data_IF_109307106029
#
_entry.id   IF_109307106029
#
_cell.length_a   1.000
_cell.length_b   1.000
_cell.length_c   1.000
_cell.angle_alpha   90.00
_cell.angle_beta   90.00
_cell.angle_gamma   90.00
#
_symmetry.space_group_name_H-M   'P 1'
#
loop_
_entity.id
_entity.type
_entity.pdbx_description
1 polymer ?
#
# COMPACT_ATOMS: atom_id res chain seq x y z
N UNK A 1 0.77 20.77 -10.93
CA UNK A 1 1.31 20.12 -9.17
C UNK A 1 1.14 18.33 -9.53
N UNK A 2 2.12 17.48 -9.10
CA UNK A 2 2.15 16.21 -9.36
C UNK A 2 0.68 15.37 -8.85
N UNK A 3 -0.25 15.24 -9.15
CA UNK A 3 -1.61 14.33 -8.77
C UNK A 3 -1.47 13.01 -8.81
N UNK A 4 -0.63 11.99 -8.01
CA UNK A 4 -0.68 10.67 -8.20
C UNK A 4 -2.27 9.59 -8.60
N UNK A 5 -3.46 10.26 -8.35
CA UNK A 5 -4.75 10.09 -8.20
C UNK A 5 -4.77 10.14 -9.84
N UNK A 6 -4.47 10.93 -10.70
CA UNK A 6 -4.45 11.23 -12.06
C UNK A 6 -3.30 10.14 -12.70
N UNK A 7 -2.16 9.88 -11.96
CA UNK A 7 -1.32 9.20 -12.89
C UNK A 7 -2.59 7.44 -12.67
N UNK A 8 -3.13 7.09 -11.87
CA UNK A 8 -3.76 5.98 -11.47
C UNK A 8 -4.95 6.06 -12.46
N UNK A 9 -5.51 7.26 -12.27
CA UNK A 9 -6.34 7.43 -13.51
C UNK A 9 -6.70 6.85 -14.97
N UNK A 10 -4.96 7.57 -15.42
CA UNK A 10 -4.83 7.44 -16.60
C UNK A 10 -4.58 6.44 -16.68
N UNK A 11 -3.92 5.42 -16.43
CA UNK A 11 -3.49 3.99 -16.61
C UNK A 11 -4.36 3.05 -16.16
N UNK A 12 -5.76 3.52 -15.36
CA UNK A 12 -6.93 2.53 -15.39
C UNK A 12 -8.06 2.94 -17.04
N UNK A 13 -7.62 4.26 -17.58
CA UNK A 13 -8.33 4.61 -18.49
C UNK A 13 -7.63 4.18 -19.74
N UNK A 14 -6.16 4.08 -19.50
CA UNK A 14 -5.67 3.14 -20.93
C UNK A 14 -5.92 1.40 -21.00
N UNK A 15 -6.30 1.00 -19.35
CA UNK A 15 -6.48 -0.04 -19.53
C UNK A 15 -7.94 -0.75 -20.35
N UNK A 16 -8.89 0.27 -20.08
CA UNK A 16 -10.04 0.16 -20.91
C UNK A 16 -10.10 0.17 -22.29
N UNK A 17 -9.14 1.25 -22.75
CA UNK A 17 -9.03 0.94 -24.40
C UNK A 17 -8.06 -0.52 -25.08
N UNK A 18 -7.07 -0.23 -24.20
CA UNK A 18 -6.44 -1.72 -24.41
C UNK A 18 -7.14 -2.98 -24.64
N UNK A 19 -8.22 -2.99 -23.41
CA UNK A 19 -9.25 -4.48 -23.42
C UNK A 19 -10.11 -4.01 -24.58
N UNK A 20 -10.67 -3.07 -25.22
CA UNK A 20 -11.90 -2.67 -26.04
C UNK A 20 -11.12 -3.46 -27.94
N UNK A 21 -9.66 -3.38 -27.63
CA UNK A 21 -9.09 -3.53 -29.00
C UNK A 21 -8.83 -5.44 -29.38
N UNK A 22 -8.70 -5.90 -27.98
CA UNK A 22 -8.82 -7.24 -27.85
C UNK A 22 -9.55 -8.23 -27.31
N UNK A 23 -10.07 -8.79 -28.29
CA UNK A 23 -11.65 -9.73 -27.97
C UNK A 23 -11.28 -10.92 -26.83
N UNK A 24 -9.84 -11.12 -26.75
CA UNK A 24 -9.83 -12.44 -25.59
C UNK A 24 -9.25 -11.69 -24.33
N UNK A 25 -9.97 -10.47 -23.59
CA UNK A 25 -9.37 -10.36 -22.35
C UNK A 25 -9.97 -11.21 -21.37
N UNK A 26 -8.60 -11.74 -20.67
CA UNK A 26 -8.43 -12.60 -19.88
C UNK A 26 -9.20 -12.01 -18.65
N UNK A 27 -9.85 -12.84 -17.97
CA UNK A 27 -10.14 -12.13 -16.22
C UNK A 27 -8.94 -11.88 -14.99
N UNK A 28 -8.13 -12.01 -15.77
CA UNK A 28 -6.59 -11.43 -15.36
C UNK A 28 -6.06 -10.24 -15.35
N UNK A 29 -7.13 -9.98 -16.17
CA UNK A 29 -6.75 -8.28 -16.47
C UNK A 29 -6.93 -7.50 -15.77
N UNK A 30 -6.64 -6.84 -14.61
CA UNK A 30 -7.12 -6.65 -13.05
C UNK A 30 -6.68 -4.75 -13.21
N UNK A 31 -6.28 -3.89 -14.25
CA UNK A 31 -6.20 -2.83 -14.14
C UNK A 31 -7.94 -2.31 -14.92
N UNK A 32 -8.09 -3.37 -15.98
CA UNK A 32 -9.50 -3.35 -16.69
C UNK A 32 -10.54 -3.23 -15.40
N UNK A 33 -10.48 -4.34 -15.30
CA UNK A 33 -11.47 -4.78 -13.77
C UNK A 33 -11.74 -3.44 -12.83
N UNK A 34 -10.84 -3.03 -12.32
CA UNK A 34 -10.68 -1.61 -11.35
C UNK A 34 -10.99 -0.81 -12.24
N UNK A 35 -11.12 -0.12 -13.81
CA UNK A 35 -11.59 0.69 -14.38
C UNK A 35 -13.19 0.59 -14.53
N UNK A 36 -13.87 -0.58 -14.86
CA UNK A 36 -15.09 -1.01 -15.09
C UNK A 36 -16.22 -0.73 -13.59
N UNK A 37 -16.85 0.30 -14.03
CA UNK A 37 -17.68 0.30 -12.51
C UNK A 37 -18.87 -0.93 -12.31
N UNK A 38 -18.29 -1.76 -11.76
CA UNK A 38 -19.31 -2.95 -11.74
C UNK A 38 -21.15 -2.98 -11.05
N UNK A 39 -21.76 -3.09 -12.38
CA UNK A 39 -22.89 -2.57 -12.35
C UNK A 39 -23.31 -4.03 -11.76
N UNK A 40 -23.04 -4.63 -11.56
CA UNK A 40 -23.31 -6.13 -10.96
C UNK A 40 -23.88 -6.46 -9.29
N UNK A 41 -23.49 -4.91 -8.37
CA UNK A 41 -24.28 -4.71 -7.32
C UNK A 41 -22.99 -5.22 -6.40
N UNK A 42 -21.45 -5.69 -6.63
CA UNK A 42 -20.50 -5.84 -5.92
C UNK A 42 -19.80 -3.99 -5.53
N UNK A 43 -20.23 -3.98 -4.08
CA UNK A 43 -19.94 -2.64 -3.80
C UNK A 43 -18.06 -3.03 -3.57
N UNK A 44 -17.86 -3.56 -2.96
CA UNK A 44 -16.30 -4.32 -2.18
C UNK A 44 -15.47 -4.53 -2.77
N UNK A 45 -14.34 -3.96 -3.59
CA UNK A 45 -13.20 -4.43 -3.95
C UNK A 45 -12.39 -5.74 -3.15
N UNK A 46 -12.07 -7.10 -3.75
CA UNK A 46 -11.11 -7.74 -3.00
C UNK A 46 -9.75 -7.55 -3.83
N UNK A 47 -8.71 -8.09 -2.45
CA UNK A 47 -7.27 -8.31 -3.00
C UNK A 47 -7.01 -8.89 -4.63
N UNK A 48 -6.25 -8.51 -5.17
CA UNK A 48 -6.19 -9.13 -6.32
C UNK A 48 -5.17 -10.74 -6.57
N UNK A 49 -6.06 -12.19 -6.58
CA UNK A 49 -5.56 -12.79 -6.21
C UNK A 49 -4.02 -13.37 -6.57
N UNK A 50 -3.52 -12.49 -7.63
CA UNK A 50 -2.13 -13.00 -8.00
C UNK A 50 -0.84 -12.44 -7.20
N UNK A 51 -1.31 -11.74 -6.23
CA UNK A 51 -0.30 -10.54 -5.11
C UNK A 51 0.16 -12.03 -4.11
N UNK A 52 -0.54 -13.01 -4.05
CA UNK A 52 -0.01 -14.05 -3.38
C UNK A 52 1.45 -14.74 -3.63
N UNK A 53 1.57 -14.43 -4.74
CA UNK A 53 2.57 -15.10 -6.12
C UNK A 53 3.57 -14.87 -5.26
N UNK A 54 4.13 -13.25 -5.35
CA UNK A 54 5.19 -12.46 -4.95
C UNK A 54 5.46 -12.87 -4.22
N UNK A 55 4.45 -13.35 -2.97
CA UNK A 55 5.03 -13.67 -1.36
C UNK A 55 5.03 -14.90 -1.06
N UNK A 56 5.25 -15.99 -2.13
CA UNK A 56 5.63 -17.49 -1.79
C UNK A 56 4.51 -18.29 -0.68
N UNK A 57 2.89 -17.43 -0.86
CA UNK A 57 1.92 -17.87 -0.08
C UNK A 57 2.29 -17.36 1.46
N UNK A 58 2.61 -16.91 1.86
CA UNK A 58 3.21 -16.16 3.36
C UNK A 58 2.37 -14.91 3.49
N UNK A 59 0.78 -15.36 3.65
CA UNK A 59 -0.47 -14.69 3.53
C UNK A 59 -0.11 -13.74 5.42
N UNK A 60 0.47 -13.69 5.77
CA UNK A 60 0.74 -13.11 6.96
C UNK A 60 1.50 -11.50 6.63
N UNK A 61 2.24 -12.05 6.03
CA UNK A 61 3.45 -11.15 5.29
C UNK A 61 2.85 -10.47 4.24
N UNK A 62 2.17 -11.07 3.28
CA UNK A 62 1.49 -10.36 1.91
C UNK A 62 0.27 -9.62 3.26
N UNK A 63 -0.41 -9.46 4.21
CA UNK A 63 -1.46 -9.03 5.43
C UNK A 63 -1.16 -7.58 5.34
N UNK A 64 0.10 -7.89 6.00
CA UNK A 64 1.27 -6.30 6.46
C UNK A 64 1.57 -5.85 5.37
N UNK A 65 2.08 -6.17 4.43
CA UNK A 65 2.69 -5.30 3.38
C UNK A 65 1.30 -4.26 2.75
N UNK A 66 0.23 -5.24 2.72
CA UNK A 66 -1.19 -4.35 1.57
C UNK A 66 -1.33 -3.64 2.74
N UNK A 67 -1.34 -3.44 4.25
CA UNK A 67 -1.92 -2.34 4.75
C UNK A 67 -0.82 -1.57 4.83
N UNK A 68 0.72 -1.72 4.55
CA UNK A 68 1.12 -0.56 4.40
C UNK A 68 1.67 -0.01 3.53
N UNK A 69 1.02 -0.85 2.78
CA UNK A 69 1.06 -0.29 1.11
C UNK A 69 -0.09 1.10 0.93
N UNK A 70 -1.17 0.93 1.85
CA UNK A 70 -2.15 2.50 2.06
C UNK A 70 -1.40 3.49 2.59
N UNK A 71 -0.29 3.36 3.94
CA UNK A 71 0.22 4.64 3.99
C UNK A 71 1.12 5.06 2.71
N UNK A 72 2.19 3.93 2.58
CA UNK A 72 2.62 4.66 1.26
C UNK A 72 2.11 4.68 0.29
N UNK A 73 0.94 4.69 -0.35
CA UNK A 73 -0.05 5.61 -1.13
C UNK A 73 -0.21 6.71 -0.88
N UNK A 74 -0.53 6.97 0.66
CA UNK A 74 -1.07 8.33 1.40
C UNK A 74 0.17 8.98 1.13
N UNK A 75 1.53 8.64 1.66
CA UNK A 75 2.87 9.06 1.59
C UNK A 75 2.84 9.77 -0.21
N UNK A 76 3.04 8.91 -0.92
CA UNK A 76 3.12 9.80 -2.50
C UNK A 76 2.34 10.44 -2.46
N UNK A 77 1.12 10.41 -2.39
CA UNK A 77 -0.09 11.31 -2.66
C UNK A 77 0.41 12.65 -1.99
N UNK A 78 0.55 12.64 -0.66
CA UNK A 78 1.20 13.98 0.01
C UNK A 78 2.52 14.54 -0.45
N UNK A 79 3.51 13.64 -0.54
CA UNK A 79 5.10 14.42 -1.15
C UNK A 79 4.38 14.68 -2.87
N UNK A 80 3.86 14.14 -3.59
CA UNK A 80 3.59 14.44 -5.08
C UNK A 80 2.25 16.11 -4.91
N UNK A 81 1.55 16.15 -4.34
CA UNK A 81 0.62 17.24 -3.62
C UNK A 81 1.89 18.75 -2.73
N UNK A 82 3.16 18.01 -2.74
CA UNK A 82 4.12 19.49 -2.55
C UNK A 82 5.28 19.37 -3.57
N UNK A 83 5.04 18.85 -4.50
CA UNK A 83 5.86 18.97 -5.27
C UNK A 83 5.78 19.90 -6.45
N UNK A 84 6.68 21.27 -6.54
CA UNK A 84 6.43 22.01 -7.39
C UNK A 84 7.54 21.76 -9.11
N UNK A 85 6.60 22.26 -10.08
CA UNK A 85 7.11 21.79 -11.94
C UNK A 85 8.32 22.42 -12.12
N UNK A 86 9.37 22.38 -12.33
CA UNK A 86 10.10 23.31 -12.61
C UNK A 86 10.13 23.45 -13.77
N UNK A 87 9.06 23.45 -15.06
CA UNK A 87 9.32 23.98 -16.18
C UNK A 87 7.52 23.60 -16.58
N UNK A 88 6.77 25.06 -17.14
CA UNK A 88 5.73 24.38 -18.13
C UNK A 88 5.66 23.54 -19.14
N UNK A 89 4.83 22.63 -19.51
CA UNK A 89 5.09 21.85 -20.80
C UNK A 89 5.61 20.23 -20.62
N UNK A 90 6.66 20.72 -19.48
CA UNK A 90 7.21 19.51 -19.12
C UNK A 90 7.12 18.79 -17.60
N UNK A 91 6.79 17.31 -17.81
CA UNK A 91 6.38 16.86 -16.55
C UNK A 91 7.99 16.21 -15.49
N UNK A 92 8.49 17.65 -15.13
CA UNK A 92 9.53 17.57 -14.74
C UNK A 92 9.37 18.28 -13.26
N UNK A 93 9.18 17.32 -11.97
CA UNK A 93 9.30 18.40 -10.85
C UNK A 93 10.24 18.02 -9.81
N UNK A 94 10.57 18.90 -8.70
CA UNK A 94 11.06 19.46 -7.91
C UNK A 94 10.39 18.94 -6.52
N UNK A 95 11.55 18.61 -5.61
CA UNK A 95 11.20 18.49 -4.42
C UNK A 95 10.64 19.62 -3.78
N UNK A 96 9.57 19.50 -2.67
CA UNK A 96 9.37 20.88 -1.57
C UNK A 96 10.10 20.42 -0.60
N UNK A 97 9.79 21.14 0.68
CA UNK A 97 10.15 20.74 1.93
C UNK A 97 9.59 20.02 2.44
N UNK A 98 8.87 18.55 1.84
CA UNK A 98 8.49 17.40 2.49
C UNK A 98 9.02 16.32 1.87
N UNK A 99 9.10 15.44 2.73
CA UNK A 99 10.33 14.28 2.12
C UNK A 99 9.47 13.61 3.01
N UNK A 100 9.94 12.00 2.73
CA UNK A 100 9.65 10.75 2.91
C UNK A 100 9.20 10.43 4.16
N UNK A 101 10.47 10.88 5.23
CA UNK A 101 9.97 11.15 6.37
C UNK A 101 9.50 11.62 7.05
N UNK A 102 9.08 13.06 6.53
CA UNK A 102 8.36 14.10 7.21
C UNK A 102 7.04 13.99 6.93
N UNK A 103 6.00 12.99 6.22
CA UNK A 103 5.06 12.70 5.13
C UNK A 103 4.41 11.75 6.89
N UNK A 104 4.66 11.28 7.61
CA UNK A 104 4.38 10.60 8.73
C UNK A 104 4.16 9.30 8.47
N UNK A 105 4.36 8.85 7.18
CA UNK A 105 3.42 7.80 6.49
C UNK A 105 4.58 6.59 6.44
N UNK A 106 5.51 6.59 6.50
CA UNK A 106 6.99 5.84 6.30
C UNK A 106 7.15 4.84 7.66
N UNK A 107 8.21 3.68 7.82
CA UNK A 107 7.94 2.91 8.72
C UNK A 107 9.22 3.30 9.73
N UNK A 108 10.36 3.54 9.41
CA UNK A 108 11.22 4.40 10.54
C UNK A 108 11.46 5.54 10.56
N UNK A 109 10.98 5.78 11.90
CA UNK A 109 11.48 7.61 12.09
C UNK A 109 10.62 8.56 11.60
N UNK A 110 9.79 8.07 11.00
CA UNK A 110 8.70 9.09 10.30
C UNK A 110 7.56 9.76 11.22
N UNK A 111 7.30 11.10 11.25
CA UNK A 111 6.44 12.01 11.88
C UNK A 111 5.86 13.00 10.78
N UNK A 112 4.48 13.07 11.12
CA UNK A 112 3.91 13.98 10.15
C UNK A 112 4.56 15.54 10.58
N UNK A 113 5.45 16.33 10.29
CA UNK A 113 5.88 17.47 10.06
C UNK A 113 4.89 18.34 9.13
N UNK A 114 4.85 19.78 10.30
CA UNK A 114 4.20 20.74 9.39
C UNK A 114 4.39 21.32 7.92
N UNK A 115 5.62 20.89 7.26
CA UNK A 115 5.87 21.34 6.11
C UNK A 115 5.08 20.13 4.98
N UNK A 116 4.64 19.09 5.29
CA UNK A 116 4.00 18.47 4.72
C UNK A 116 2.72 18.40 5.15
N UNK A 117 2.18 19.69 5.60
CA UNK A 117 0.52 20.08 5.87
C UNK A 117 -0.27 20.99 4.67
N UNK A 118 -0.87 20.57 3.99
CA UNK A 118 -1.84 20.94 2.86
C UNK A 118 -1.28 21.92 2.45
N UNK A 119 -0.95 21.51 0.85
CA UNK A 119 -0.78 22.57 -0.06
C UNK A 119 -2.35 23.18 -0.49
N UNK A 120 -3.14 24.02 -0.06
CA UNK A 120 -4.11 24.84 -0.43
C UNK A 120 -5.16 23.98 -1.29
N UNK A 121 -5.14 22.04 -0.95
CA UNK A 121 -6.33 21.42 -1.62
C UNK A 121 -6.37 20.16 -1.05
N UNK A 122 -7.54 19.80 -1.18
CA UNK A 122 -7.61 17.90 -0.28
C UNK A 122 -6.45 17.00 -0.80
N UNK A 123 -5.88 16.18 -0.46
CA UNK A 123 -5.75 15.05 -0.41
C UNK A 123 -6.80 14.23 -0.86
N UNK A 124 -6.69 13.62 -2.30
CA UNK A 124 -7.77 12.55 -2.84
C UNK A 124 -7.86 11.72 -1.72
N UNK A 125 -7.23 10.63 -1.44
CA UNK A 125 -7.24 9.68 -0.46
C UNK A 125 -7.30 9.98 0.75
N UNK A 126 -7.31 11.11 1.37
CA UNK A 126 -7.20 11.33 2.61
C UNK A 126 -8.81 10.59 3.72
N UNK A 127 -7.84 9.79 4.41
CA UNK A 127 -9.40 8.87 4.85
C UNK A 127 -9.65 7.55 4.30
N UNK A 128 -9.25 6.90 3.39
CA UNK A 128 -8.95 5.33 2.72
C UNK A 128 -8.20 4.78 3.52
N UNK A 129 -7.21 5.20 4.16
CA UNK A 129 -6.12 4.42 4.20
C UNK A 129 -6.78 3.23 5.47
N UNK A 130 -7.65 3.64 6.47
CA UNK A 130 -8.33 2.69 7.67
C UNK A 130 -9.85 2.05 7.17
N UNK A 131 -10.32 2.43 5.95
CA UNK A 131 -10.88 1.94 5.48
C UNK A 131 -11.32 0.48 5.16
N UNK A 132 -11.52 -0.51 5.53
CA UNK A 132 -11.67 -2.05 5.73
C UNK A 132 -11.44 -2.66 4.29
N UNK A 133 -13.06 -1.43 3.57
CA UNK A 133 -13.35 -2.14 2.17
C UNK A 133 -13.25 -0.58 1.63
N UNK A 134 -13.09 -0.89 0.74
CA UNK A 134 -12.79 0.25 -0.79
C UNK A 134 -14.14 -0.08 -1.79
N UNK A 135 -14.74 1.09 -1.95
CA UNK A 135 -16.16 0.67 -2.86
C UNK A 135 -15.75 0.81 -4.27
N UNK A 136 -16.30 -0.42 -4.99
CA UNK A 136 -16.09 -0.52 -6.56
C UNK A 136 -16.41 0.13 -7.13
N UNK A 137 -18.05 1.37 -6.90
CA UNK A 137 -18.25 2.39 -7.91
C UNK A 137 -17.53 3.86 -7.58
N UNK A 138 -16.78 4.38 -6.31
CA UNK A 138 -16.39 5.64 -6.53
C UNK A 138 -14.36 4.98 -6.87
N UNK A 139 -14.65 5.84 -8.05
CA UNK A 139 -13.26 5.96 -8.66
C UNK A 139 -12.24 6.27 -7.51
N UNK A 140 -12.16 7.27 -6.52
CA UNK A 140 -11.06 7.24 -5.59
C UNK A 140 -10.51 6.15 -4.96
N UNK A 141 -11.33 5.66 -4.80
CA UNK A 141 -11.38 4.02 -3.90
C UNK A 141 -10.54 3.10 -4.99
N UNK A 142 -10.60 3.38 -6.17
CA UNK A 142 -10.58 2.09 -7.16
C UNK A 142 -9.02 2.61 -8.07
N UNK A 143 -8.51 3.93 -7.68
CA UNK A 143 -7.55 4.38 -7.96
C UNK A 143 -6.67 4.13 -6.68
N UNK A 144 -6.80 4.07 -5.47
CA UNK A 144 -6.27 3.97 -4.19
C UNK A 144 -5.69 2.73 -4.35
N UNK A 145 -6.74 1.24 -4.95
CA UNK A 145 -6.63 0.14 -4.86
C UNK A 145 -5.87 -0.03 -6.21
N UNK A 146 -5.67 0.46 -6.68
CA UNK A 146 -4.60 0.51 -7.81
C UNK A 146 -2.92 0.64 -7.56
N UNK A 147 -3.18 1.63 -6.93
CA UNK A 147 -1.64 2.46 -5.71
C UNK A 147 -1.11 1.02 -5.14
N UNK A 148 -2.31 0.58 -4.28
CA UNK A 148 -2.08 -0.19 -3.36
C UNK A 148 -1.44 -1.82 -3.77
N UNK A 149 -1.90 -2.17 -4.92
CA UNK A 149 -1.80 -3.68 -5.67
C UNK A 149 -0.35 -3.18 -6.32
N UNK A 150 -0.17 -2.39 -6.83
CA UNK A 150 1.43 -1.53 -7.67
C UNK A 150 2.63 -2.21 -6.48
N UNK A 151 2.73 -1.36 -5.24
CA UNK A 151 3.10 -0.32 -4.24
C UNK A 151 3.25 -2.57 -3.73
N UNK A 152 2.54 -3.00 -3.40
CA UNK A 152 2.52 -4.48 -2.61
C UNK A 152 3.45 -5.43 -3.78
N UNK A 153 3.17 -5.32 -5.36
CA UNK A 153 3.86 -5.89 -6.14
C UNK A 153 5.06 -5.74 -5.78
N UNK A 154 5.72 -4.59 -6.04
CA UNK A 154 7.15 -4.20 -6.06
C UNK A 154 7.69 -4.53 -4.74
N UNK A 155 6.88 -4.63 -3.69
CA UNK A 155 7.70 -5.05 -2.46
C UNK A 155 7.63 -6.54 -2.34
N UNK A 156 6.54 -7.17 -2.85
CA UNK A 156 7.11 -8.79 -2.91
C UNK A 156 8.11 -9.14 -3.75
N UNK A 157 8.29 -8.68 -4.96
CA UNK A 157 9.30 -8.97 -6.09
C UNK A 157 10.71 -8.37 -5.77
N UNK A 158 10.87 -7.42 -5.20
CA UNK A 158 12.08 -6.96 -4.61
C UNK A 158 12.16 -7.24 -3.29
N UNK A 159 11.12 -8.25 -2.82
CA UNK A 159 11.64 -8.49 -1.06
C UNK A 159 12.19 -7.19 -0.20
N UNK A 160 11.38 -6.12 -0.52
CA UNK A 160 11.82 -5.22 0.57
C UNK A 160 11.60 -5.58 2.29
N UNK A 161 10.77 -6.27 2.04
CA UNK A 161 10.69 -6.74 3.25
C UNK A 161 11.43 -7.94 3.71
N UNK A 162 12.04 -8.46 3.24
CA UNK A 162 13.33 -9.62 3.40
C UNK A 162 14.33 -8.66 4.55
N UNK A 163 14.57 -9.74 5.60
CA UNK A 163 15.42 -9.72 6.35
C UNK A 163 17.14 -10.18 5.82
N UNK A 164 16.80 -10.99 5.38
CA UNK A 164 18.09 -11.54 4.69
C UNK A 164 18.70 -10.72 4.23
N UNK A 165 19.95 -10.18 4.57
CA UNK A 165 21.23 -9.32 3.71
C UNK A 165 20.94 -9.96 1.81
N UNK A 166 21.04 -9.14 1.05
CA UNK A 166 20.58 -9.37 -0.33
C UNK A 166 21.96 -8.92 -0.92
N UNK A 167 22.68 -9.26 -1.59
CA UNK A 167 24.08 -9.48 -2.05
C UNK A 167 23.43 -8.67 -3.25
N UNK A 168 24.27 -7.92 -4.49
CA UNK A 168 24.04 -7.46 -5.87
C UNK A 168 24.08 -8.52 -6.84
N UNK A 169 24.69 -9.80 -6.51
CA UNK A 169 24.71 -10.87 -7.27
C UNK A 169 23.27 -12.04 -6.90
N UNK A 170 22.87 -11.91 -6.14
CA UNK A 170 21.61 -12.87 -5.57
C UNK A 170 20.31 -11.84 -6.33
N UNK A 171 20.19 -10.80 -6.48
CA UNK A 171 19.41 -9.67 -6.82
C UNK A 171 19.42 -10.27 -8.17
N UNK A 172 20.62 -10.09 -8.87
CA UNK A 172 20.57 -10.28 -10.11
C UNK A 172 20.08 -11.43 -10.94
N UNK A 173 20.68 -12.39 -10.37
CA UNK A 173 20.38 -13.67 -10.12
C UNK A 173 18.76 -14.39 -10.40
N UNK A 174 18.41 -13.75 -9.34
CA UNK A 174 16.43 -13.81 -9.26
C UNK A 174 15.77 -12.56 -10.11
N UNK A 175 16.46 -11.61 -11.03
CA UNK A 175 16.01 -11.06 -12.03
C UNK A 175 14.58 -10.19 -11.52
N UNK A 176 14.24 -9.39 -10.08
CA UNK A 176 13.36 -9.35 -9.74
C UNK A 176 12.40 -7.96 -11.03
N UNK A 177 13.47 -7.40 -12.07
CA UNK A 177 12.59 -6.35 -12.90
C UNK A 177 12.01 -7.26 -13.77
N UNK A 178 12.41 -8.50 -14.03
CA UNK A 178 11.44 -9.59 -15.56
C UNK A 178 10.31 -9.87 -14.84
N UNK A 179 10.47 -10.24 -13.52
CA UNK A 179 9.29 -10.86 -12.64
C UNK A 179 8.63 -10.06 -12.19
N UNK A 180 8.76 -8.89 -11.89
CA UNK A 180 7.85 -7.68 -12.01
C UNK A 180 6.79 -7.03 -12.89
N UNK A 181 7.45 -6.91 -14.33
CA UNK A 181 7.22 -6.84 -15.61
C UNK A 181 6.38 -8.12 -16.00
N UNK A 182 6.49 -9.18 -15.43
CA UNK A 182 5.56 -10.06 -16.51
C UNK A 182 4.24 -10.06 -15.20
N UNK A 183 4.35 -9.73 -14.11
CA UNK A 183 3.43 -9.86 -13.18
C UNK A 183 2.49 -8.22 -13.82
N UNK A 184 3.22 -7.43 -13.70
CA UNK A 184 2.12 -6.22 -14.27
C UNK A 184 1.64 -6.30 -16.21
N UNK A 185 2.45 -7.28 -16.95
CA UNK A 185 1.70 -7.51 -17.86
C UNK A 185 0.70 -8.15 -18.08
N UNK A 186 0.37 -9.10 -16.49
CA UNK A 186 -1.20 -9.95 -16.14
C UNK A 186 -1.92 -8.85 -15.80
N UNK A 187 -1.31 -8.10 -14.57
CA UNK A 187 -2.11 -6.65 -14.30
C UNK A 187 -3.09 -5.93 -15.23
N UNK A 188 -2.05 -5.12 -16.25
CA UNK A 188 -2.34 -4.01 -17.03
C UNK A 188 -2.37 -4.14 -18.29
N UNK A 189 -1.79 -5.34 -18.58
CA UNK A 189 -1.64 -5.38 -20.25
C UNK A 189 0.12 -4.67 -20.25
N UNK A 190 0.14 -5.15 -21.52
CA UNK A 190 1.94 -4.63 -21.95
C UNK A 190 2.23 -3.45 -22.03
N UNK A 191 1.33 -2.70 -22.55
CA UNK A 191 1.39 -1.05 -22.63
C UNK A 191 1.74 -0.50 -21.52
N UNK A 192 0.44 -1.27 -20.71
CA UNK A 192 1.05 0.10 -19.16
C UNK A 192 2.30 -0.77 -18.10
N UNK A 193 2.39 -2.01 -18.54
CA UNK A 193 3.35 -2.68 -18.18
C UNK A 193 4.92 -1.85 -18.16
N UNK A 194 5.05 -1.59 -19.64
CA UNK A 194 6.38 -0.83 -20.06
C UNK A 194 6.56 0.71 -19.49
N UNK A 195 5.06 0.85 -19.37
CA UNK A 195 5.04 2.55 -19.24
C UNK A 195 5.23 2.58 -17.11
N UNK A 196 4.53 1.89 -16.67
CA UNK A 196 5.14 1.53 -15.00
C UNK A 196 6.69 1.09 -14.93
N UNK A 197 7.41 0.58 -16.06
CA UNK A 197 8.55 0.26 -15.99
C UNK A 197 9.57 1.33 -15.99
N UNK A 198 8.97 2.30 -17.23
CA UNK A 198 9.83 3.38 -17.87
C UNK A 198 9.10 4.67 -16.23
N UNK A 199 8.42 4.67 -15.84
CA UNK A 199 7.96 5.79 -15.03
C UNK A 199 8.59 5.48 -13.46
N UNK A 200 9.10 3.61 -12.97
CA UNK A 200 8.96 3.97 -11.40
C UNK A 200 10.52 3.41 -11.49
N UNK A 201 11.37 3.41 -13.04
CA UNK A 201 12.61 3.18 -12.56
C UNK A 201 13.86 3.93 -13.59
N UNK A 202 14.55 4.39 -13.02
CA UNK A 202 15.78 5.61 -13.69
C UNK A 202 16.48 4.28 -14.73
N UNK A 203 16.62 4.72 -15.81
CA UNK A 203 17.39 3.81 -16.72
C UNK A 203 19.13 4.20 -16.28
N UNK A 204 20.02 3.51 -16.31
CA UNK A 204 21.38 3.65 -15.79
C UNK A 204 22.32 4.64 -16.93
N UNK A 205 21.74 4.21 -18.09
CA UNK A 205 22.35 4.88 -19.40
C UNK A 205 22.23 5.76 -19.62
N UNK A 206 21.09 6.47 -18.76
CA UNK A 206 20.45 8.02 -19.12
C UNK A 206 20.56 9.35 -18.08
N UNK A 207 21.64 9.29 -17.49
CA UNK A 207 21.70 9.77 -16.33
C UNK A 207 22.20 11.47 -17.20
N UNK A 208 21.96 11.28 -18.18
CA UNK A 208 22.68 12.55 -18.76
C UNK A 208 21.28 13.17 -19.60
N UNK A 209 20.42 13.86 -18.99
CA UNK A 209 19.50 15.12 -19.09
C UNK A 209 18.79 14.65 -20.09
N UNK A 210 18.13 13.41 -20.54
CA UNK A 210 16.76 13.67 -21.94
C UNK A 210 15.76 12.47 -21.47
N UNK A 211 16.01 11.95 -20.38
CA UNK A 211 15.00 11.23 -19.55
C UNK A 211 13.13 12.00 -19.22
N UNK A 212 12.44 11.96 -20.68
CA UNK A 212 11.02 12.74 -20.12
C UNK A 212 10.01 12.30 -18.67
N UNK A 213 10.53 11.53 -17.70
CA UNK A 213 10.38 11.21 -16.76
C UNK A 213 10.78 11.29 -15.98
N UNK A 214 12.03 12.39 -15.55
CA UNK A 214 12.36 12.61 -14.03
C UNK A 214 11.83 13.43 -13.11
N UNK A 215 10.44 12.42 -12.66
CA UNK A 215 9.54 13.04 -11.96
C UNK A 215 9.67 13.37 -10.57
N UNK A 216 10.95 12.37 -9.99
CA UNK A 216 11.37 13.39 -8.74
C UNK A 216 12.71 13.68 -9.22
N UNK A 217 13.59 14.97 -8.64
CA UNK A 217 14.68 14.79 -9.03
C UNK A 217 15.75 14.50 -8.41
N UNK A 218 16.48 13.34 -9.47
CA UNK A 218 17.31 12.44 -9.60
C UNK A 218 16.93 11.13 -8.31
N UNK A 219 15.95 10.27 -8.40
CA UNK A 219 15.12 9.64 -7.72
C UNK A 219 14.27 8.86 -8.38
N UNK A 220 13.83 8.22 -8.32
CA UNK A 220 12.64 6.87 -8.86
C UNK A 220 11.71 6.70 -7.97
N UNK A 221 10.62 6.06 -8.40
CA UNK A 221 9.59 6.08 -7.26
C UNK A 221 9.86 4.34 -6.93
N UNK A 222 10.47 3.29 -7.24
CA UNK A 222 11.32 2.83 -6.76
C UNK A 222 11.95 3.28 -5.57
N UNK A 223 12.67 3.80 -5.42
CA UNK A 223 13.66 4.34 -4.58
C UNK A 223 13.06 4.83 -3.54
N UNK A 224 11.86 6.08 -3.86
CA UNK A 224 10.76 6.83 -3.22
C UNK A 224 10.19 5.71 -2.12
N UNK A 225 9.84 4.53 -2.97
CA UNK A 225 8.84 3.22 -2.20
C UNK A 225 9.70 2.82 -1.00
N UNK A 226 11.15 2.48 -1.81
CA UNK A 226 12.20 1.63 -0.47
C UNK A 226 12.64 2.73 0.31
N UNK A 227 12.39 4.14 0.78
CA UNK A 227 12.69 5.33 1.87
C UNK A 227 11.33 4.95 2.67
N UNK A 228 9.90 4.95 2.48
CA UNK A 228 9.38 4.48 3.18
C UNK A 228 9.48 3.52 4.07
N UNK A 229 10.28 2.58 3.85
CA UNK A 229 10.19 1.19 4.10
C UNK A 229 11.55 1.31 5.30
N UNK A 230 12.89 1.99 4.72
CA UNK A 230 14.13 1.89 5.34
C UNK A 230 14.51 3.01 5.93
N UNK A 231 13.61 4.31 5.92
CA UNK A 231 13.57 5.72 6.34
C UNK A 231 14.74 7.03 5.17
N UNK A 232 14.31 7.72 5.32
CA UNK A 232 14.53 8.77 4.28
C UNK A 232 15.95 8.62 4.30
N UNK A 233 16.85 8.92 2.88
CA UNK A 233 17.90 8.67 2.45
C UNK A 233 18.65 7.19 2.34
N UNK A 234 17.93 6.54 2.81
CA UNK A 234 18.12 5.12 2.81
C UNK A 234 17.37 4.15 2.09
N UNK A 235 17.10 4.12 0.71
CA UNK A 235 16.47 3.71 -0.38
C UNK A 235 17.08 2.72 -1.41
N UNK A 236 16.71 2.43 -2.06
CA UNK A 236 17.96 1.18 -2.19
C UNK A 236 18.15 1.93 -4.27
N UNK A 237 19.39 2.44 -4.00
CA UNK A 237 19.52 3.72 -4.96
C UNK A 237 20.42 2.76 -5.97
N UNK A 238 20.51 1.31 -6.19
CA UNK A 238 21.57 0.95 -6.99
C UNK A 238 20.94 -0.06 -7.97
N UNK A 239 19.52 -0.31 -7.55
CA UNK A 239 18.88 -1.49 -8.37
C UNK A 239 18.21 -0.21 -9.74
N UNK A 240 18.41 -1.13 -10.85
CA UNK A 240 17.87 -0.36 -12.39
C UNK A 240 17.09 -1.90 -13.12
N UNK A 241 16.23 -1.36 -14.02
CA UNK A 241 15.71 -2.38 -14.86
C UNK A 241 16.00 -1.84 -16.25
N UNK A 242 16.62 -2.74 -17.02
CA UNK A 242 17.11 -2.06 -18.00
C UNK A 242 16.36 -2.82 -19.26
N UNK A 243 15.40 -2.29 -19.99
CA UNK A 243 15.24 -2.71 -21.00
C UNK A 243 15.47 -3.47 -22.00
N UNK A 244 15.40 -5.01 -22.33
CA UNK A 244 15.82 -5.58 -23.50
C UNK A 244 14.88 -5.90 -24.26
N UNK A 245 15.11 -5.98 -25.50
CA UNK A 245 13.89 -6.44 -26.95
C UNK A 245 14.45 -7.44 -27.83
N UNK A 246 13.79 -8.28 -27.66
CA UNK A 246 14.30 -9.65 -28.35
C UNK A 246 13.67 -9.92 -30.20
N UNK A 247 14.15 -9.76 -30.64
CA UNK A 247 13.17 -9.95 -31.75
C UNK A 247 12.74 -11.36 -32.19
N UNK A 248 11.54 -12.12 -32.18
CA UNK A 248 11.45 -13.87 -32.31
C UNK A 248 11.51 -13.51 -33.96
N UNK A 249 12.69 -14.13 -34.58
CA UNK A 249 13.32 -14.70 -36.09
C UNK A 249 11.58 -14.84 -36.71
N UNK A 250 10.85 -16.04 -35.97
CA UNK A 250 9.53 -16.60 -36.58
C UNK A 250 8.19 -15.86 -36.99
N UNK A 251 8.12 -14.70 -36.04
CA UNK A 251 6.89 -13.84 -36.09
C UNK A 251 7.12 -12.16 -36.20
N UNK A 252 8.96 -12.31 -36.33
CA UNK A 252 9.02 -10.53 -36.48
C UNK A 252 8.60 -9.92 -35.43
N UNK A 253 7.88 -10.49 -34.46
CA UNK A 253 7.66 -9.77 -33.30
C UNK A 253 8.33 -9.75 -32.21
N UNK A 254 8.24 -8.31 -31.94
CA UNK A 254 9.49 -7.69 -31.02
C UNK A 254 9.18 -8.09 -29.62
N UNK A 255 9.64 -8.84 -28.41
CA UNK A 255 9.15 -9.39 -27.16
C UNK A 255 10.31 -8.53 -26.59
N UNK A 256 9.51 -7.90 -25.58
CA UNK A 256 9.94 -6.68 -24.54
C UNK A 256 10.09 -7.59 -23.38
N UNK A 257 11.38 -7.72 -22.57
CA UNK A 257 11.63 -8.03 -21.32
C UNK A 257 12.40 -7.15 -20.56
N UNK A 258 12.50 -7.36 -19.19
CA UNK A 258 13.56 -6.35 -18.52
C UNK A 258 14.77 -6.81 -17.62
N UNK A 259 15.80 -6.35 -17.51
CA UNK A 259 16.77 -7.07 -17.12
C UNK A 259 17.22 -6.35 -15.56
N UNK A 260 17.46 -6.71 -14.41
CA UNK A 260 18.00 -6.40 -13.25
C UNK A 260 19.36 -5.71 -13.40
N UNK A 261 19.67 -4.88 -13.70
CA UNK A 261 20.83 -3.92 -13.37
C UNK A 261 21.36 -3.71 -11.76
N UNK A 262 22.95 -4.06 -11.27
CA UNK A 262 22.60 -3.45 -10.02
C UNK A 262 24.05 -2.81 -10.36
N UNK A 263 24.28 -1.37 -9.44
CA UNK A 263 25.84 -0.71 -10.33
C UNK A 263 26.49 -0.82 -8.95
N UNK A 264 26.26 -1.48 -7.76
CA UNK A 264 27.15 -1.52 -6.94
C UNK A 264 27.48 -2.55 -6.28
N UNK A 265 28.71 -2.88 -4.92
CA UNK A 265 29.13 -4.19 -4.62
C UNK A 265 28.45 -3.98 -2.77
N UNK A 266 28.01 -3.13 -2.86
CA UNK A 266 27.24 -2.84 -1.53
C UNK A 266 26.25 -4.16 -0.93
N UNK A 267 25.54 -4.29 0.17
CA UNK A 267 24.55 -4.83 0.42
C UNK A 267 23.18 -3.78 0.36
N UNK A 268 22.49 -4.86 -0.53
CA UNK A 268 21.39 -3.73 -0.53
C UNK A 268 19.82 -4.17 0.47
N UNK A 269 19.10 -3.04 0.42
CA UNK A 269 18.06 -3.21 2.05
C UNK A 269 18.80 -3.17 2.98
N UNK A 270 18.21 -2.09 3.87
CA UNK A 270 18.61 -1.59 5.13
C UNK A 270 17.62 -2.13 6.20
N UNK A 271 17.07 -3.13 6.70
CA UNK A 271 16.96 -3.30 8.11
C UNK A 271 18.30 -3.52 8.64
N UNK A 272 18.45 -2.55 8.93
CA UNK A 272 19.91 -2.01 9.96
C UNK A 272 20.27 -2.94 11.44
N UNK A 273 18.76 -3.81 11.84
CA UNK A 273 18.36 -4.05 13.35
C UNK A 273 18.33 -5.79 12.41
N UNK A 274 18.09 -6.73 13.44
CA UNK A 274 17.20 -8.18 13.14
C UNK A 274 16.13 -8.11 12.47
N UNK A 275 15.76 -9.28 11.75
CA UNK A 275 14.59 -9.15 11.01
C UNK A 275 13.21 -8.93 11.47
N UNK A 276 13.04 -8.87 12.62
CA UNK A 276 11.73 -8.77 13.25
C UNK A 276 11.52 -7.43 13.13
N UNK A 277 13.24 -6.12 12.91
CA UNK A 277 12.70 -4.84 13.54
C UNK A 277 11.95 -4.32 12.11
N UNK A 278 12.33 -4.53 10.83
CA UNK A 278 11.24 -3.77 9.69
C UNK A 278 10.31 -4.16 9.28
N UNK A 279 9.60 -5.45 9.65
CA UNK A 279 7.92 -6.20 9.69
C UNK A 279 7.26 -5.30 10.77
N UNK A 280 8.21 -4.90 12.24
CA UNK A 280 7.84 -4.72 13.46
C UNK A 280 7.43 -2.88 12.93
N UNK A 281 8.20 -2.07 12.50
CA UNK A 281 8.44 -0.97 12.09
C UNK A 281 7.11 -0.97 11.69
N UNK A 282 6.60 -1.53 10.50
CA UNK A 282 5.51 -1.59 9.44
C UNK A 282 4.50 -1.85 10.40
N UNK A 283 4.11 -2.63 11.49
CA UNK A 283 3.50 -2.56 11.86
C UNK A 283 3.65 -1.57 12.89
N UNK A 284 4.21 -1.04 13.74
CA UNK A 284 3.71 0.27 14.64
C UNK A 284 3.41 1.46 13.93
N UNK A 285 3.92 1.27 12.37
CA UNK A 285 3.18 2.97 11.61
C UNK A 285 1.82 2.26 11.34
N UNK A 286 1.26 1.20 11.28
CA UNK A 286 -0.04 1.18 11.39
C UNK A 286 -0.72 1.39 12.33
N UNK A 287 -0.22 0.79 13.55
CA UNK A 287 -0.94 1.46 14.70
C UNK A 287 -0.66 2.59 15.30
N UNK A 288 0.20 3.38 14.98
CA UNK A 288 0.36 5.13 15.28
C UNK A 288 -0.73 5.98 14.27
N UNK A 289 -0.73 4.80 12.74
CA UNK A 289 -2.13 5.37 11.97
C UNK A 289 -3.34 5.02 12.37
N UNK A 290 -3.79 4.21 13.66
CA UNK A 290 -4.85 3.83 14.19
C UNK A 290 -5.11 4.59 14.78
N UNK A 291 -4.19 5.37 15.96
CA UNK A 291 -4.14 6.42 17.06
C UNK A 291 -4.58 7.71 16.55
N UNK A 292 -4.14 8.27 15.65
CA UNK A 292 -4.63 9.25 15.10
C UNK A 292 -6.26 9.32 14.73
N UNK A 293 -7.10 8.30 14.36
CA UNK A 293 -8.48 8.32 14.25
C UNK A 293 -8.75 8.56 15.60
N UNK A 294 -8.43 8.14 16.64
CA UNK A 294 -9.29 8.13 17.87
C UNK A 294 -9.24 9.61 18.43
N UNK A 295 -8.16 10.06 18.16
CA UNK A 295 -7.99 11.89 18.57
C UNK A 295 -8.75 12.83 17.13
N UNK A 296 -8.98 12.33 16.27
CA UNK A 296 -9.55 13.04 14.57
C UNK A 296 -11.61 12.67 15.29
N UNK A 297 -11.90 11.43 16.03
CA UNK A 297 -13.56 11.21 16.34
C UNK A 297 -13.44 12.74 16.86
N UNK A 298 -14.15 14.08 16.21
CA UNK A 298 -15.10 14.67 17.06
C UNK A 298 -15.79 14.52 18.33
N UNK A 299 -15.34 15.05 19.33
CA UNK A 299 -16.38 14.14 20.61
C UNK A 299 -17.74 14.61 20.51
N UNK A 300 -18.52 13.54 20.06
CA UNK A 300 -19.89 13.75 19.69
C UNK A 300 -20.76 13.83 21.04
N UNK A 301 -19.96 13.13 21.57
CA UNK A 301 -20.59 13.43 23.30
C UNK A 301 -20.04 14.57 24.58
N UNK A 302 -20.44 15.51 24.97
CA UNK A 302 -21.06 16.06 25.87
C UNK A 302 -21.77 17.56 25.34
N UNK A 303 -23.11 18.02 24.42
CA UNK A 303 -23.30 19.11 25.24
C UNK A 303 -25.01 18.60 25.34
N UNK A 304 -24.89 17.94 26.48
CA UNK A 304 -26.52 17.77 27.33
C UNK A 304 -25.65 18.24 28.16
N UNK A 305 -25.80 19.56 28.71
CA UNK A 305 -26.28 19.92 29.87
C UNK A 305 -27.20 21.10 29.66
N UNK A 306 -28.55 21.20 30.41
CA UNK A 306 -29.68 22.16 30.56
C UNK A 306 -28.75 23.43 31.24
N UNK A 307 -29.47 24.59 30.57
CA UNK A 307 -29.38 25.81 31.43
C UNK A 307 -31.18 26.38 30.83
N UNK A 308 -31.80 25.36 31.24
CA UNK A 308 -32.93 26.26 31.34
C UNK A 308 -33.13 27.53 31.71
N UNK A 309 -33.55 28.69 31.35
CA UNK A 309 -33.57 29.75 31.90
C UNK A 309 -34.60 31.01 30.74
N UNK A 310 -36.43 30.27 31.00
CA UNK A 310 -37.19 31.15 30.54
C UNK A 310 -37.45 31.66 31.50
N UNK A 311 -38.17 33.14 31.24
CA UNK A 311 -39.76 33.56 31.82
C UNK A 311 -40.06 34.29 30.93
N UNK A 312 -41.58 34.63 30.72
CA UNK A 312 -42.52 35.21 29.96
C UNK A 312 -42.66 35.05 28.94
N UNK A 313 -44.13 34.67 28.39
CA UNK A 313 -45.37 35.34 28.29
C UNK A 313 -45.56 35.70 26.85
N UNK A 314 -46.48 35.40 25.64
CA UNK A 314 -47.92 35.11 25.70
C UNK A 314 -48.17 34.67 24.49
N UNK A 315 -49.44 33.67 24.60
CA UNK A 315 -50.38 33.33 23.90
C UNK A 315 -50.43 33.76 22.08
N UNK A 316 -50.89 32.87 21.55
CA UNK A 316 -51.86 31.74 21.55
C UNK A 316 -51.90 30.72 20.31
N UNK A 317 -52.27 29.80 20.87
CA UNK A 317 -53.97 29.04 19.39
C UNK A 317 -53.29 27.29 19.28
N UNK A 318 -54.35 26.78 19.09
CA UNK A 318 -54.32 25.49 19.45
C UNK A 318 -54.08 24.61 18.20
N UNK A 319 -53.41 23.59 18.23
CA UNK A 319 -53.89 22.33 17.66
C UNK A 319 -54.06 21.81 18.45
N UNK A 320 -54.74 19.91 18.73
CA UNK A 320 -55.33 18.95 19.52
C UNK A 320 -54.81 17.58 18.25
N UNK A 321 -54.39 16.46 19.01
CA UNK A 321 -54.26 15.27 18.78
C UNK A 321 -52.65 14.80 18.08
N UNK A 322 -51.96 14.52 19.04
CA UNK A 322 -52.57 13.02 19.76
C UNK A 322 -52.09 11.57 19.54
N UNK A 323 -50.85 11.31 19.81
CA UNK A 323 -50.93 9.61 19.91
C UNK A 323 -49.63 9.11 20.84
N UNK A 324 -50.01 8.55 21.90
CA UNK A 324 -49.41 8.19 23.45
C UNK A 324 -48.16 7.00 22.19
N UNK A 325 -46.80 6.51 22.39
CA UNK A 325 -46.48 5.22 22.40
C UNK A 325 -45.43 4.82 22.40
N UNK A 326 -44.71 4.63 23.61
CA UNK A 326 -43.10 3.45 23.43
C UNK A 326 -42.03 4.48 24.29
N UNK A 327 -41.93 4.65 25.03
CA UNK A 327 -40.51 4.76 25.86
C UNK A 327 -40.80 3.70 26.44
N UNK A 328 -39.52 2.39 26.49
CA UNK A 328 -39.11 1.20 27.12
C UNK A 328 -38.04 0.31 26.32
N UNK A 329 -37.16 0.83 25.54
CA UNK A 329 -36.55 -0.10 24.58
C UNK A 329 -34.94 0.35 24.37
N UNK A 330 -34.35 0.87 25.38
CA UNK A 330 -32.83 1.65 25.33
C UNK A 330 -32.11 1.23 26.60
N UNK A 331 -32.37 0.15 27.54
CA UNK A 331 -31.10 -0.55 28.24
C UNK A 331 -31.00 -1.92 28.48
N UNK A 332 -31.20 -2.37 27.56
CA UNK A 332 -30.82 -4.26 27.26
C UNK A 332 -29.93 -4.24 26.44
N UNK A 333 -29.47 -3.37 25.77
CA UNK A 333 -27.99 -3.62 24.46
C UNK A 333 -26.93 -3.46 24.69
N UNK A 334 -26.58 -2.94 26.34
CA UNK A 334 -25.45 -2.37 26.60
C UNK A 334 -24.61 -3.47 27.55
N UNK A 335 -25.65 -4.60 27.70
CA UNK A 335 -24.91 -5.98 28.68
C UNK A 335 -24.29 -6.74 28.09
N UNK A 336 -24.52 -6.88 26.42
CA UNK A 336 -23.94 -7.65 25.96
C UNK A 336 -22.31 -7.59 25.14
N UNK A 337 -22.24 -6.47 25.41
CA UNK A 337 -20.57 -6.30 24.62
C UNK A 337 -19.71 -6.69 26.10
N UNK A 338 -20.07 -6.26 27.24
CA UNK A 338 -19.01 -6.69 28.72
C UNK A 338 -18.94 -7.72 28.54
N UNK A 339 -19.87 -8.94 28.59
CA UNK A 339 -19.23 -10.43 28.51
C UNK A 339 -18.70 -10.76 27.35
N UNK A 340 -18.41 -10.76 26.27
CA UNK A 340 -18.07 -10.60 25.65
C UNK A 340 -16.16 -10.03 25.48
N UNK A 341 -16.23 -9.17 26.31
CA UNK A 341 -14.74 -8.63 25.96
C UNK A 341 -13.93 -9.41 27.44
N UNK A 342 -15.31 -9.34 28.56
CA UNK A 342 -14.62 -10.39 29.68
C UNK A 342 -13.68 -11.92 29.23
N UNK A 343 -14.83 -12.58 28.57
CA UNK A 343 -14.21 -13.79 27.86
C UNK A 343 -12.86 -13.66 26.89
N UNK A 344 -12.94 -12.79 26.33
CA UNK A 344 -11.79 -12.71 25.36
C UNK A 344 -10.28 -12.19 26.15
N UNK A 345 -10.30 -11.21 27.65
CA UNK A 345 -9.50 -10.67 28.59
C UNK A 345 -9.08 -12.02 28.82
N UNK A 346 -10.23 -12.57 29.31
CA UNK A 346 -9.61 -14.47 30.64
C UNK A 346 -8.78 -15.19 29.42
N UNK A 347 -9.25 -15.23 28.23
CA UNK A 347 -8.70 -16.65 27.02
C UNK A 347 -7.60 -16.05 26.95
N UNK A 348 -6.61 -14.52 26.65
CA UNK A 348 -5.95 -13.79 26.55
C UNK A 348 -4.68 -14.21 28.09
N UNK A 349 -5.33 -13.92 29.23
CA UNK A 349 -5.11 -14.26 30.33
C UNK A 349 -4.48 -15.60 30.32
N UNK A 350 -5.19 -16.58 29.62
CA UNK A 350 -4.62 -17.97 29.66
C UNK A 350 -3.98 -18.26 28.74
N UNK A 351 -3.57 -17.73 27.96
CA UNK A 351 -2.96 -18.25 26.86
C UNK A 351 -1.42 -17.95 27.29
N UNK A 352 -1.14 -16.56 28.14
CA UNK A 352 0.31 -16.25 28.74
C UNK A 352 0.90 -17.14 29.76
N UNK A 353 -0.39 -17.74 30.69
CA UNK A 353 0.29 -18.32 31.52
C UNK A 353 0.26 -19.42 31.20
N UNK A 354 -0.22 -20.59 30.57
CA UNK A 354 -0.44 -21.88 30.08
C UNK A 354 -0.20 -22.76 29.15
N UNK A 355 0.13 -21.72 28.19
CA UNK A 355 1.04 -22.45 26.87
C UNK A 355 2.18 -22.38 27.18
N UNK A 356 3.08 -22.19 28.06
CA UNK A 356 4.16 -21.80 28.28
C UNK A 356 5.18 -23.52 28.89
N UNK A 357 3.94 -24.33 29.14
CA UNK A 357 4.66 -26.09 29.29
C UNK A 357 5.19 -26.33 27.96
N UNK A 358 6.45 -26.58 27.83
CA UNK A 358 7.55 -27.20 26.79
C UNK A 358 6.83 -28.83 27.11
N UNK A 359 6.60 -29.12 25.92
CA UNK A 359 6.40 -30.70 25.92
C UNK A 359 8.04 -31.10 25.36
N UNK A 360 8.90 -31.95 26.43
CA UNK A 360 9.81 -32.09 26.28
C UNK A 360 9.69 -33.22 25.15
N UNK A 361 10.86 -33.21 24.20
CA UNK A 361 11.10 -34.18 22.96
C UNK A 361 11.60 -35.51 23.30
N UNK A 362 10.68 -36.29 23.16
CA UNK A 362 11.42 -37.84 23.33
C UNK A 362 12.41 -37.90 22.21
N UNK A 363 13.38 -38.13 22.93
CA UNK A 363 14.96 -38.34 22.01
C UNK A 363 14.38 -39.43 21.17
N UNK A 364 15.14 -39.01 19.66
CA UNK A 364 15.40 -39.77 18.35
C UNK A 364 16.81 -40.66 18.80
N UNK A 365 17.05 -41.67 18.74
CA UNK A 365 18.49 -42.25 18.66
C UNK A 365 18.73 -42.14 17.51
N UNK A 366 20.00 -42.27 16.51
CA UNK A 366 20.79 -41.87 15.83
C UNK A 366 21.61 -43.13 15.34
N UNK A 367 21.03 -43.98 14.50
CA UNK A 367 21.89 -44.76 13.56
C UNK A 367 22.54 -44.55 13.21
N UNK A 368 24.15 -44.49 13.10
CA UNK A 368 25.23 -44.49 12.26
C UNK A 368 24.95 -45.60 10.95
N UNK A 369 24.84 -45.00 10.04
CA UNK A 369 24.92 -45.97 8.94
C UNK A 369 26.42 -45.60 8.18
N UNK A 370 27.41 -46.67 8.40
CA UNK A 370 28.70 -46.61 7.54
C UNK A 370 28.59 -47.50 6.64
N UNK A 371 29.10 -46.59 5.28
CA UNK A 371 29.18 -47.31 4.02
C UNK A 371 30.61 -47.18 3.35
N UNK A 372 31.05 -48.63 3.59
CA UNK A 372 32.39 -49.15 2.64
C UNK A 372 32.19 -48.92 1.28
N UNK A 373 33.13 -48.42 0.99
CA UNK A 373 33.40 -48.86 -0.95
C UNK A 373 34.35 -49.55 -0.75
N UNK A 374 34.74 -50.27 -1.67
CA UNK A 374 35.08 -51.43 -2.10
C UNK A 374 35.62 -50.58 -3.54
#
# INVERSE_FOLDING_TARGET
MWQLQEYFHHMLDKAEGTAEADTNISEDFRAYYLKKQHSSGEKDMDKWKYLTDAYHEANDTLERVWKFSSGVCLGLEILGAHMTRKQEGVDQYEWGKCTVGKTGRGARGSSFQPECSNPLGAYHWKGLNHKIQLNNNNKRDRTFMACKELVTMLMGYFQMTSSMRRTAQEIKARNPCSKFYKLLKKWGGEGIAQQIMKTWFLEQSQRTGQQSYQLLEGKDVYEVISEFLYGEDAGDKEIYCKQSTTRIEATQEEQVDYETEVAGTEQIGQCKDEQASCLQEMAKVLESIGEELEKERPDTGSRGSETTNNPKQDESSASEGGSDGSGLIAQLLGAGVGVLMALLGAYGYYRIFYSGKKVKPIGNRKKRFHISLA
#
